data_IF_995641336620
#
_entry.id   IF_995641336620
#
_cell.length_a   1.000
_cell.length_b   1.000
_cell.length_c   1.000
_cell.angle_alpha   90.00
_cell.angle_beta   90.00
_cell.angle_gamma   90.00
#
_symmetry.space_group_name_H-M   'P 1'
#
loop_
_entity.id
_entity.type
_entity.pdbx_description
1 polymer ?
#
# COMPACT_ATOMS: atom_id res chain seq x y z
N UNK A 1 -28.21 -8.97 2.62
CA UNK A 1 -27.86 -8.58 4.07
C UNK A 1 -26.40 -8.17 4.53
N UNK A 2 -25.92 -10.01 4.15
CA UNK A 2 -24.95 -10.87 4.52
C UNK A 2 -23.81 -9.80 3.56
N UNK A 3 -23.77 -10.23 2.13
CA UNK A 3 -23.05 -10.08 0.95
C UNK A 3 -22.84 -8.43 0.86
N UNK A 4 -23.52 -7.66 1.56
CA UNK A 4 -22.93 -6.21 1.77
C UNK A 4 -22.25 -6.01 2.71
N UNK A 5 -22.32 -6.33 3.75
CA UNK A 5 -21.41 -6.35 4.50
C UNK A 5 -19.84 -6.77 4.78
N UNK A 6 -20.14 -7.90 4.04
CA UNK A 6 -19.01 -8.62 3.39
C UNK A 6 -17.81 -8.09 2.27
N UNK A 7 -18.61 -6.76 1.71
CA UNK A 7 -17.96 -6.22 0.48
C UNK A 7 -17.38 -5.03 1.66
N UNK A 8 -18.09 -4.08 2.07
CA UNK A 8 -17.51 -3.23 2.95
C UNK A 8 -16.03 -3.65 3.99
N UNK A 9 -16.37 -5.05 4.38
CA UNK A 9 -15.16 -5.38 5.64
C UNK A 9 -14.07 -5.97 3.70
N UNK A 10 -14.38 -5.73 2.67
CA UNK A 10 -13.01 -6.12 2.29
C UNK A 10 -12.05 -4.84 1.89
N UNK A 11 -13.32 -3.85 1.63
CA UNK A 11 -12.57 -2.54 1.15
C UNK A 11 -11.52 -2.11 2.46
N UNK A 12 -12.35 -1.65 3.53
CA UNK A 12 -11.30 -1.94 4.57
C UNK A 12 -9.90 -2.83 4.80
N UNK A 13 -10.21 -3.98 4.79
CA UNK A 13 -9.31 -5.10 4.96
C UNK A 13 -7.70 -4.58 4.14
N UNK A 14 -8.70 -4.53 2.64
CA UNK A 14 -7.37 -4.36 1.46
C UNK A 14 -6.75 -3.10 1.78
N UNK A 15 -7.39 -1.97 2.48
CA UNK A 15 -6.84 -0.73 2.46
C UNK A 15 -5.46 -0.71 3.41
N UNK A 16 -5.86 -1.62 4.88
CA UNK A 16 -5.21 -1.89 5.72
C UNK A 16 -3.79 -2.51 5.12
N UNK A 17 -4.27 -3.65 4.34
CA UNK A 17 -3.35 -4.49 3.76
C UNK A 17 -2.19 -3.36 2.75
N UNK A 18 -2.28 -2.81 2.11
CA UNK A 18 -2.02 -2.10 1.42
C UNK A 18 -1.46 -0.75 1.92
N UNK A 19 -1.80 -0.09 2.96
CA UNK A 19 -1.09 0.96 3.71
C UNK A 19 -0.01 0.13 4.60
N UNK A 20 -0.23 -1.15 4.77
CA UNK A 20 0.90 -1.53 5.41
C UNK A 20 2.29 -2.29 4.41
N UNK A 21 1.97 -2.36 3.15
CA UNK A 21 2.90 -2.48 2.06
C UNK A 21 3.74 -0.59 1.88
N UNK A 22 2.58 -0.30 1.90
CA UNK A 22 3.25 1.30 1.19
C UNK A 22 3.89 1.49 2.54
N UNK A 23 3.96 1.44 3.63
CA UNK A 23 5.08 1.43 4.55
C UNK A 23 6.24 0.70 4.44
N UNK A 24 6.29 -0.38 4.61
CA UNK A 24 7.48 -1.45 3.98
C UNK A 24 8.08 -0.68 2.61
N UNK A 25 7.68 -0.28 2.18
CA UNK A 25 8.34 0.69 0.44
C UNK A 25 8.92 1.75 1.00
N UNK A 26 8.07 2.30 1.95
CA UNK A 26 8.88 3.57 2.64
C UNK A 26 9.87 3.12 3.37
N UNK A 27 9.88 2.54 4.39
CA UNK A 27 11.14 1.99 5.26
C UNK A 27 12.51 1.39 4.14
N UNK A 28 11.88 0.49 3.25
CA UNK A 28 13.18 -0.01 2.35
C UNK A 28 13.72 1.25 1.68
N UNK A 29 12.94 2.28 1.25
CA UNK A 29 13.65 3.41 0.48
C UNK A 29 14.27 4.39 1.34
N UNK A 30 13.95 4.74 2.73
CA UNK A 30 14.79 4.96 3.70
C UNK A 30 15.97 3.92 4.28
N UNK A 31 15.75 3.14 4.23
CA UNK A 31 16.86 2.61 4.50
C UNK A 31 18.16 2.33 3.40
N UNK A 32 17.74 2.13 2.49
CA UNK A 32 18.17 2.35 0.69
C UNK A 32 19.57 4.01 1.01
N UNK A 33 18.39 4.96 1.33
CA UNK A 33 19.09 6.36 1.50
C UNK A 33 19.95 6.49 2.14
N UNK A 34 20.38 5.21 3.51
CA UNK A 34 21.73 5.53 4.54
C UNK A 34 22.47 4.77 3.97
N UNK A 35 22.75 4.03 2.99
CA UNK A 35 23.55 3.29 1.88
C UNK A 35 24.15 3.80 0.56
N UNK A 36 23.50 4.77 0.45
CA UNK A 36 23.26 5.52 -1.27
C UNK A 36 22.84 4.64 -2.26
N UNK A 37 22.31 3.68 -2.04
CA UNK A 37 21.71 2.87 -3.09
C UNK A 37 20.06 3.34 -3.75
N UNK A 38 20.24 4.00 -5.01
CA UNK A 38 19.47 4.99 -5.40
C UNK A 38 18.62 4.37 -6.35
N UNK A 39 19.15 3.07 -6.50
CA UNK A 39 18.20 1.88 -7.58
C UNK A 39 17.13 1.36 -6.11
N UNK A 40 17.72 0.40 -5.12
CA UNK A 40 16.73 0.26 -4.10
C UNK A 40 15.92 1.38 -3.60
N UNK A 41 16.29 2.79 -3.49
CA UNK A 41 15.12 3.46 -3.44
C UNK A 41 14.32 4.25 -3.87
N UNK A 42 14.07 3.96 -5.54
CA UNK A 42 13.18 4.09 -6.20
C UNK A 42 12.57 3.26 -6.18
N UNK A 43 13.04 2.06 -6.18
CA UNK A 43 11.72 0.55 -5.86
C UNK A 43 11.25 0.73 -4.90
N UNK A 44 12.03 1.03 -3.45
CA UNK A 44 10.90 1.36 -2.31
C UNK A 44 9.98 2.36 -2.51
N UNK A 45 10.39 3.44 -3.15
CA UNK A 45 9.08 5.13 -3.72
C UNK A 45 7.81 4.00 -4.87
N UNK A 46 8.45 3.24 -5.43
CA UNK A 46 7.78 2.57 -6.53
C UNK A 46 6.42 1.87 -6.17
N UNK A 47 7.29 0.65 -4.67
CA UNK A 47 5.98 -0.23 -4.32
C UNK A 47 5.20 0.46 -3.08
N UNK A 48 5.78 2.13 -2.45
CA UNK A 48 4.70 2.53 -1.54
C UNK A 48 3.77 3.16 -2.37
N UNK A 49 4.26 4.06 -4.04
CA UNK A 49 3.11 4.53 -4.56
C UNK A 49 1.62 3.87 -4.91
N UNK A 50 2.80 2.80 -5.68
CA UNK A 50 1.50 1.68 -6.22
C UNK A 50 0.79 1.17 -5.23
N UNK A 51 1.27 1.00 -3.96
CA UNK A 51 0.48 0.13 -2.87
C UNK A 51 -0.74 1.76 -2.72
N UNK A 52 -0.17 2.57 -2.41
CA UNK A 52 -1.24 4.12 -2.07
C UNK A 52 -2.42 3.88 -3.36
N UNK A 53 -1.76 3.74 -4.19
CA UNK A 53 -3.03 4.07 -5.61
C UNK A 53 -3.71 2.78 -5.50
N UNK A 54 -3.42 1.64 -4.88
CA UNK A 54 -4.33 0.32 -4.76
C UNK A 54 -5.14 0.81 -3.39
N UNK A 55 -4.52 1.26 -2.62
CA UNK A 55 -5.88 1.17 -0.76
C UNK A 55 -6.56 2.25 -1.48
N UNK A 56 -6.64 3.48 -2.40
CA UNK A 56 -7.51 4.46 -2.99
C UNK A 56 -8.63 3.43 -3.56
N UNK A 57 -7.93 2.61 -4.33
CA UNK A 57 -8.77 2.07 -5.59
C UNK A 57 -9.54 0.89 -4.23
N UNK A 58 -9.73 0.22 -3.68
CA UNK A 58 -10.06 -0.63 -2.67
C UNK A 58 -11.57 0.05 -2.09
N UNK A 59 -11.10 1.43 -1.50
CA UNK A 59 -11.89 2.07 -0.66
C UNK A 59 -13.22 2.27 -1.91
N UNK A 60 -12.86 2.64 -3.02
CA UNK A 60 -13.86 2.75 -4.20
C UNK A 60 -14.76 1.84 -4.95
N UNK A 61 -13.94 0.72 -4.53
CA UNK A 61 -14.39 -0.56 -5.04
C UNK A 61 -14.78 -1.63 -4.17
N UNK A 62 -14.86 -1.75 -2.85
CA UNK A 62 -15.58 -2.32 -2.04
C UNK A 62 -15.73 -1.57 -0.50
N UNK A 63 -15.87 -0.14 -0.72
CA UNK A 63 -16.46 0.54 0.30
C UNK A 63 -17.29 0.88 0.37
#
# INVERSE_FOLDING_TARGET
METASATSDKGFGLTVLFAIVALLGVVGMFAAGLTGDQLVAAIGFLVATVAASLSVSATHLFG
#
